data_IF_325515346644
#
_entry.id   IF_325515346644
#
_cell.length_a   1.000
_cell.length_b   1.000
_cell.length_c   1.000
_cell.angle_alpha   90.00
_cell.angle_beta   90.00
_cell.angle_gamma   90.00
#
_symmetry.space_group_name_H-M   'P 1'
#
loop_
_entity.id
_entity.type
_entity.pdbx_description
1 polymer ?
#
# COMPACT_ATOMS: atom_id res chain seq x y z
N UNK A 1 -48.73 16.59 62.75
CA UNK A 1 -49.13 15.28 62.32
C UNK A 1 -48.09 14.84 61.26
N UNK A 2 -46.75 14.35 61.00
CA UNK A 2 -46.14 13.03 61.95
C UNK A 2 -46.26 12.46 60.55
N UNK A 3 -45.02 11.72 60.07
CA UNK A 3 -44.41 11.03 60.38
C UNK A 3 -43.25 10.61 58.89
N UNK A 4 -42.67 10.71 58.66
CA UNK A 4 -41.32 9.78 58.26
C UNK A 4 -40.76 9.34 56.85
N UNK A 5 -39.71 9.84 56.73
CA UNK A 5 -38.53 9.01 56.23
C UNK A 5 -38.25 7.76 56.43
N UNK A 6 -37.52 7.40 54.99
CA UNK A 6 -36.62 6.05 54.93
C UNK A 6 -35.57 6.17 53.51
N UNK A 7 -34.46 6.39 53.83
CA UNK A 7 -33.00 6.44 52.80
C UNK A 7 -33.56 5.16 52.81
N UNK A 8 -33.15 4.68 51.48
CA UNK A 8 -32.03 3.50 50.89
C UNK A 8 -31.43 3.89 49.59
N UNK A 9 -29.83 4.12 50.20
CA UNK A 9 -29.09 4.16 49.47
C UNK A 9 -29.00 2.79 48.38
N UNK A 10 -28.95 2.79 46.93
CA UNK A 10 -28.56 1.15 45.94
C UNK A 10 -27.75 2.12 45.22
N UNK A 11 -26.30 1.87 45.67
CA UNK A 11 -25.50 2.40 44.59
C UNK A 11 -25.57 1.16 43.52
N UNK A 12 -26.10 1.57 42.55
CA UNK A 12 -26.23 1.31 41.27
C UNK A 12 -24.50 1.04 40.97
N UNK A 13 -23.85 0.25 41.02
CA UNK A 13 -22.56 -0.13 40.66
C UNK A 13 -22.48 -0.53 38.90
N UNK A 14 -22.67 0.48 38.27
CA UNK A 14 -21.88 0.40 36.63
C UNK A 14 -20.85 -0.62 36.72
N UNK A 15 -20.90 -2.16 36.64
CA UNK A 15 -20.15 -2.61 35.95
C UNK A 15 -19.37 -2.24 34.68
N UNK A 16 -18.75 -1.83 34.76
CA UNK A 16 -18.07 -1.85 33.37
C UNK A 16 -17.26 -2.67 32.89
N UNK A 17 -18.03 -3.25 32.08
CA UNK A 17 -17.25 -4.52 31.32
C UNK A 17 -16.57 -4.14 30.79
N UNK A 18 -15.00 -5.20 31.25
CA UNK A 18 -13.45 -4.32 30.80
C UNK A 18 -13.78 -4.67 29.20
N UNK A 19 -13.32 -3.07 28.33
CA UNK A 19 -12.98 -3.32 27.14
C UNK A 19 -12.25 -4.74 26.48
N UNK A 20 -13.23 -5.04 25.27
CA UNK A 20 -13.16 -5.99 24.62
C UNK A 20 -11.52 -5.75 23.70
N UNK A 21 -10.19 -6.55 24.28
CA UNK A 21 -8.85 -6.34 23.96
C UNK A 21 -9.19 -6.19 22.07
N UNK A 22 -8.77 -6.05 21.10
CA UNK A 22 -8.98 -6.17 20.01
C UNK A 22 -7.67 -6.84 20.03
N UNK A 23 -8.09 -8.47 19.89
CA UNK A 23 -7.34 -9.65 18.80
C UNK A 23 -7.23 -8.65 17.62
N UNK A 24 -5.41 -8.33 17.96
CA UNK A 24 -5.04 -7.62 16.69
C UNK A 24 -4.95 -9.19 15.50
N UNK A 25 -6.23 -9.12 14.82
CA UNK A 25 -6.69 -10.28 13.64
C UNK A 25 -5.25 -10.22 12.62
N UNK A 26 -4.37 -10.82 12.72
CA UNK A 26 -3.32 -11.29 11.55
C UNK A 26 -4.32 -11.23 9.92
N UNK A 27 -3.86 -9.82 9.61
CA UNK A 27 -4.64 -9.65 8.25
C UNK A 27 -3.45 -10.59 7.49
N UNK A 28 -4.64 -11.24 6.64
CA UNK A 28 -3.45 -12.02 5.16
C UNK A 28 -3.10 -11.30 4.46
N UNK A 29 -2.39 -10.67 4.90
CA UNK A 29 -1.67 -10.17 3.37
C UNK A 29 -0.84 -10.70 2.06
N UNK A 30 -1.63 -10.97 1.38
CA UNK A 30 -0.91 -11.55 0.21
C UNK A 30 -0.34 -10.33 -0.91
N UNK A 31 0.94 -10.23 -0.80
CA UNK A 31 1.67 -9.54 -2.36
C UNK A 31 1.42 -10.60 -3.17
N UNK A 32 0.68 -9.31 -4.03
CA UNK A 32 0.56 -10.09 -5.78
C UNK A 32 1.97 -9.68 -6.67
N UNK A 33 2.20 -8.38 -6.48
CA UNK A 33 3.03 -7.77 -7.59
C UNK A 33 3.95 -6.72 -6.61
N UNK A 34 5.38 -6.63 -6.72
CA UNK A 34 6.27 -5.83 -6.41
C UNK A 34 6.72 -4.54 -7.17
N UNK A 35 7.31 -3.80 -7.22
CA UNK A 35 8.07 -2.96 -8.24
C UNK A 35 9.48 -2.88 -7.65
N UNK A 36 10.34 -3.74 -8.29
CA UNK A 36 11.49 -3.64 -7.52
C UNK A 36 12.66 -2.55 -8.31
N UNK A 37 12.41 -2.12 -9.08
CA UNK A 37 12.62 -1.00 -10.19
C UNK A 37 12.94 0.29 -9.40
N UNK A 38 11.45 0.41 -9.01
CA UNK A 38 11.12 1.65 -8.22
C UNK A 38 11.99 2.01 -6.91
N UNK A 39 12.61 0.98 -5.82
CA UNK A 39 13.50 0.51 -5.29
C UNK A 39 14.83 0.94 -5.34
N UNK A 40 14.95 0.75 -6.78
CA UNK A 40 16.73 0.61 -6.83
C UNK A 40 16.73 2.42 -7.98
N UNK A 41 15.50 2.61 -8.64
CA UNK A 41 15.78 3.76 -9.13
C UNK A 41 15.88 5.02 -8.23
N UNK A 42 14.93 5.17 -6.96
CA UNK A 42 14.35 6.00 -6.32
C UNK A 42 14.85 6.06 -5.17
N UNK A 43 14.77 6.95 -4.27
CA UNK A 43 14.60 7.37 -3.13
C UNK A 43 13.30 7.33 -2.18
N UNK A 44 12.86 6.47 -1.20
CA UNK A 44 11.14 6.24 -0.51
C UNK A 44 11.69 6.65 0.39
N UNK A 45 11.14 8.12 0.99
CA UNK A 45 10.61 8.80 2.08
C UNK A 45 9.88 8.39 2.65
N UNK A 46 8.40 8.44 2.32
CA UNK A 46 7.54 7.96 2.89
C UNK A 46 6.31 7.05 2.63
N UNK A 47 5.67 5.85 3.05
CA UNK A 47 4.94 5.10 1.73
C UNK A 47 3.19 4.98 2.78
N UNK A 48 2.29 5.26 1.86
CA UNK A 48 1.11 5.36 2.21
C UNK A 48 0.21 3.95 1.62
N UNK A 49 -0.93 3.71 2.10
CA UNK A 49 -1.61 2.29 1.33
C UNK A 49 -3.18 3.00 1.12
N UNK A 50 -3.27 3.09 -0.07
CA UNK A 50 -4.55 3.48 -0.89
C UNK A 50 -5.36 2.05 -1.44
N UNK A 51 -6.70 2.52 -1.37
CA UNK A 51 -7.45 1.32 -2.51
C UNK A 51 -7.29 1.56 -3.35
N UNK A 52 -8.01 0.63 -4.49
CA UNK A 52 -7.60 0.88 -5.97
C UNK A 52 -9.40 0.18 -6.33
N UNK A 53 -9.72 1.01 -7.03
CA UNK A 53 -11.10 1.06 -8.13
C UNK A 53 -10.49 0.02 -9.56
N UNK A 54 -11.57 -0.98 -9.19
CA UNK A 54 -10.85 -2.01 -9.97
C UNK A 54 -12.20 -2.80 -11.10
N UNK A 55 -12.15 -2.85 -11.90
CA UNK A 55 -13.52 -3.90 -12.40
C UNK A 55 -13.46 -4.98 -12.07
N UNK A 56 -14.43 -6.15 -12.40
CA UNK A 56 -14.58 -7.23 -12.24
C UNK A 56 -13.43 -8.37 -12.50
N UNK A 57 -13.13 -7.57 -13.85
CA UNK A 57 -12.42 -8.86 -14.79
C UNK A 57 -10.74 -8.19 -14.35
N UNK A 58 -10.70 -7.13 -13.87
CA UNK A 58 -9.36 -6.45 -13.10
C UNK A 58 -8.74 -7.48 -11.81
N UNK A 59 -9.85 -7.23 -10.68
CA UNK A 59 -9.48 -7.86 -9.73
C UNK A 59 -9.38 -9.63 -9.80
N UNK A 60 -9.72 -9.96 -10.94
CA UNK A 60 -9.40 -11.49 -11.07
C UNK A 60 -8.36 -11.92 -11.56
N UNK A 61 -7.94 -10.81 -12.54
CA UNK A 61 -6.65 -10.76 -13.15
C UNK A 61 -5.33 -10.56 -12.02
N UNK A 62 -5.71 -9.22 -11.08
CA UNK A 62 -4.76 -9.40 -9.41
C UNK A 62 -4.72 -10.29 -9.12
N UNK A 63 -5.64 -10.88 -8.37
CA UNK A 63 -5.77 -12.54 -8.29
C UNK A 63 -4.70 -13.39 -8.37
N UNK A 64 -4.64 -13.47 -10.10
CA UNK A 64 -4.00 -14.17 -10.19
C UNK A 64 -2.46 -14.52 -10.24
N UNK A 65 -2.20 -12.86 -9.85
CA UNK A 65 -1.06 -12.51 -10.04
C UNK A 65 -0.34 -12.01 -11.42
N UNK A 66 -1.14 -11.57 -12.40
CA UNK A 66 -1.25 -10.44 -13.50
C UNK A 66 -1.18 -9.62 -13.79
N UNK A 67 0.00 -9.01 -13.21
CA UNK A 67 -0.36 -7.59 -12.93
C UNK A 67 1.65 -6.66 -12.87
N UNK A 68 1.72 -5.96 -13.46
CA UNK A 68 2.91 -5.24 -13.55
C UNK A 68 2.91 -3.66 -13.48
N UNK A 69 3.95 -3.33 -12.56
CA UNK A 69 3.83 -1.85 -11.69
C UNK A 69 5.03 -1.45 -12.43
N UNK A 70 5.95 -2.11 -13.64
CA UNK A 70 7.24 -1.62 -14.22
C UNK A 70 6.37 -0.34 -14.50
N UNK A 71 7.61 1.34 -14.84
CA UNK A 71 7.03 2.48 -15.62
C UNK A 71 5.77 2.69 -14.96
N UNK A 72 4.81 2.53 -13.97
CA UNK A 72 3.98 3.23 -13.10
C UNK A 72 4.21 4.35 -12.40
N UNK A 73 3.27 5.46 -12.41
CA UNK A 73 3.36 6.24 -11.26
C UNK A 73 2.07 6.51 -11.06
N UNK A 74 1.72 7.60 -9.75
CA UNK A 74 0.56 7.95 -9.63
C UNK A 74 0.55 9.66 -9.93
N UNK A 75 -0.10 10.30 -9.79
CA UNK A 75 -0.57 11.52 -10.16
C UNK A 75 -1.83 11.83 -9.55
N UNK A 76 -2.01 13.46 -8.74
CA UNK A 76 -3.20 13.82 -8.41
C UNK A 76 -4.01 15.02 -9.38
N UNK A 77 -4.56 14.81 -9.42
CA UNK A 77 -5.64 15.60 -10.46
C UNK A 77 -7.00 15.76 -9.66
N UNK A 78 -7.64 17.19 -9.77
CA UNK A 78 -8.84 17.04 -9.15
C UNK A 78 -9.03 17.00 -7.83
N UNK A 79 -7.91 16.60 -6.77
CA UNK A 79 -8.13 16.43 -5.32
C UNK A 79 -8.22 14.71 -5.02
N UNK A 80 -8.29 14.02 -6.27
CA UNK A 80 -8.17 12.43 -6.33
C UNK A 80 -6.72 11.62 -7.04
N UNK A 81 -6.52 10.86 -6.51
CA UNK A 81 -4.98 10.41 -7.02
C UNK A 81 -5.36 9.20 -7.82
N UNK A 82 -5.01 9.48 -8.51
CA UNK A 82 -4.92 8.17 -10.24
C UNK A 82 -3.45 7.39 -10.46
N UNK A 83 -3.66 6.47 -10.61
CA UNK A 83 -2.39 5.36 -11.08
C UNK A 83 -2.30 5.20 -12.62
N UNK A 84 -1.43 5.52 -12.74
CA UNK A 84 -1.22 5.80 -14.91
C UNK A 84 -0.05 4.71 -14.62
N UNK A 85 -0.51 4.22 -16.24
CA UNK A 85 0.44 2.91 -17.05
C UNK A 85 0.69 1.59 -16.04
N UNK A 86 0.13 1.12 -15.42
CA UNK A 86 -0.03 -0.08 -14.35
C UNK A 86 -0.57 -1.26 -15.09
N UNK A 87 0.14 -1.93 -15.89
CA UNK A 87 -0.47 -3.13 -16.44
C UNK A 87 -1.25 -4.28 -15.89
N UNK A 88 -2.51 -4.38 -16.16
CA UNK A 88 -3.00 -5.36 -15.65
C UNK A 88 -3.93 -6.13 -17.23
N UNK A 89 -3.14 -7.65 -17.07
CA UNK A 89 -3.16 -8.36 -18.23
C UNK A 89 -5.00 -8.89 -17.77
N UNK A 90 -5.21 -9.06 -19.57
CA UNK A 90 -6.51 -9.46 -19.40
C UNK A 90 -7.07 -10.99 -19.13
N UNK A 91 -8.53 -10.88 -18.10
CA UNK A 91 -9.00 -12.47 -17.47
C UNK A 91 -8.83 -13.11 -18.82
N UNK A 92 -8.12 -14.55 -18.72
CA UNK A 92 -8.36 -15.30 -20.19
C UNK A 92 -9.93 -16.00 -19.94
N UNK A 93 -10.33 -15.90 -18.82
CA UNK A 93 -11.88 -16.53 -18.64
C UNK A 93 -12.90 -15.06 -19.27
N UNK A 94 -12.49 -13.56 -19.44
CA UNK A 94 -13.17 -13.00 -19.62
C UNK A 94 -13.94 -12.78 -20.71
N UNK A 95 -14.54 -13.37 -21.85
CA UNK A 95 -14.93 -13.28 -23.04
C UNK A 95 -14.57 -12.06 -23.32
N UNK A 96 -15.34 -11.21 -24.54
CA UNK A 96 -15.86 -10.23 -25.17
C UNK A 96 -15.21 -8.68 -24.03
N UNK A 97 -15.83 -8.60 -22.73
CA UNK A 97 -15.67 -7.77 -22.07
C UNK A 97 -14.15 -7.27 -21.25
N UNK A 98 -13.20 -7.91 -22.09
CA UNK A 98 -12.30 -7.19 -21.17
C UNK A 98 -11.65 -6.10 -21.13
N UNK A 99 -11.20 -5.51 -19.83
CA UNK A 99 -10.53 -4.55 -19.71
C UNK A 99 -9.21 -3.83 -20.22
N UNK A 100 -9.36 -2.44 -20.51
CA UNK A 100 -7.95 -1.84 -21.51
C UNK A 100 -6.74 -2.17 -20.08
N UNK A 101 -5.72 -2.77 -20.50
CA UNK A 101 -4.72 -3.19 -19.82
C UNK A 101 -3.93 -2.07 -18.67
N UNK A 102 -3.68 -0.86 -19.95
CA UNK A 102 -3.24 0.18 -18.87
C UNK A 102 -4.14 1.25 -18.83
N UNK A 103 -5.34 0.96 -18.80
CA UNK A 103 -6.42 2.28 -18.68
C UNK A 103 -5.98 2.79 -16.95
N UNK A 104 -6.00 4.18 -17.00
CA UNK A 104 -6.05 5.21 -15.53
C UNK A 104 -7.32 4.37 -14.68
N UNK A 105 -6.43 3.92 -13.29
CA UNK A 105 -7.27 3.85 -12.03
C UNK A 105 -7.25 4.61 -11.15
N UNK A 106 -8.63 5.29 -10.36
CA UNK A 106 -8.72 5.81 -9.12
C UNK A 106 -7.97 5.25 -8.37
N UNK A 107 -7.58 5.88 -6.99
CA UNK A 107 -7.09 5.25 -6.01
C UNK A 107 -7.56 5.72 -4.25
N UNK A 108 -8.36 5.28 -4.04
CA UNK A 108 -8.79 5.57 -3.16
C UNK A 108 -7.71 5.97 -1.02
N UNK A 109 -7.94 7.09 -1.05
CA UNK A 109 -7.14 7.60 0.14
C UNK A 109 -7.84 8.51 1.05
N UNK A 110 -7.55 8.70 2.11
CA UNK A 110 -8.35 10.04 3.03
C UNK A 110 -8.06 11.20 2.57
N UNK A 111 -8.68 12.10 2.72
CA UNK A 111 -8.93 13.67 1.94
C UNK A 111 -7.59 14.23 2.62
N UNK A 112 -7.04 13.87 3.59
CA UNK A 112 -5.93 14.86 4.70
C UNK A 112 -4.79 13.94 3.85
N UNK A 113 -4.99 13.20 3.64
CA UNK A 113 -3.72 12.22 3.12
C UNK A 113 -3.07 12.72 1.73
N UNK A 114 -4.04 12.96 0.94
CA UNK A 114 -4.39 13.56 -0.49
C UNK A 114 -3.80 15.13 -0.26
N UNK A 115 -3.90 16.09 0.57
CA UNK A 115 -3.97 17.28 0.87
C UNK A 115 -2.46 17.40 1.36
N UNK A 116 -1.66 16.55 2.09
CA UNK A 116 -0.54 16.07 2.30
C UNK A 116 0.37 15.96 1.60
N UNK A 117 0.06 14.87 0.58
CA UNK A 117 0.85 14.47 -0.56
C UNK A 117 0.85 15.88 -1.81
N UNK A 118 -0.24 16.42 -1.67
CA UNK A 118 -0.54 17.67 -3.12
C UNK A 118 0.88 18.76 -2.74
N UNK A 119 1.02 18.74 -1.06
CA UNK A 119 1.71 20.05 -0.99
C UNK A 119 3.46 19.56 -1.15
N UNK A 120 3.58 18.57 -1.02
CA UNK A 120 4.95 17.86 -0.92
C UNK A 120 5.38 17.38 -2.34
N UNK A 121 4.33 16.89 -3.36
CA UNK A 121 4.46 16.39 -4.87
C UNK A 121 5.31 18.05 -5.50
N UNK A 122 3.97 19.56 -4.84
CA UNK A 122 4.83 20.75 -5.29
C UNK A 122 6.06 20.94 -5.30
N UNK A 123 6.63 20.78 -3.95
CA UNK A 123 8.22 20.79 -3.89
C UNK A 123 8.83 19.67 -5.30
N UNK A 124 9.85 20.77 -5.90
CA UNK A 124 10.70 20.12 -6.95
C UNK A 124 11.58 18.73 -6.36
N UNK A 125 10.88 17.33 -7.45
CA UNK A 125 11.92 16.46 -7.65
C UNK A 125 10.99 15.56 -6.94
N UNK A 126 9.62 15.48 -6.07
CA UNK A 126 9.00 14.63 -5.91
C UNK A 126 7.99 14.07 -6.72
N UNK A 127 8.02 12.64 -6.52
CA UNK A 127 6.92 12.01 -7.62
C UNK A 127 5.98 10.58 -6.81
N UNK A 128 4.87 10.23 -6.80
CA UNK A 128 4.31 9.23 -6.17
C UNK A 128 4.58 7.59 -7.35
N UNK A 129 4.75 6.76 -6.85
CA UNK A 129 5.13 5.30 -7.26
C UNK A 129 4.71 4.57 -6.30
N UNK A 130 3.56 3.71 -7.42
CA UNK A 130 3.37 2.49 -6.96
C UNK A 130 4.50 1.20 -6.59
N UNK A 131 4.83 0.64 -5.06
CA UNK A 131 5.77 0.11 -4.97
C UNK A 131 5.32 -1.81 -5.08
N UNK A 132 4.08 -1.58 -4.27
CA UNK A 132 3.07 -2.99 -4.36
C UNK A 132 1.78 -2.73 -4.49
N UNK A 133 1.27 -4.14 -4.88
CA UNK A 133 -0.01 -4.33 -4.68
C UNK A 133 0.20 -5.35 -3.93
N UNK A 134 -1.03 -5.68 -2.66
CA UNK A 134 -0.95 -6.58 -1.82
C UNK A 134 -3.12 -7.38 -1.80
N UNK A 135 -3.48 -8.52 -1.55
CA UNK A 135 -4.41 -8.24 -1.01
C UNK A 135 -4.79 -8.31 0.33
N UNK A 136 -5.71 -7.33 0.97
CA UNK A 136 -6.08 -7.72 2.64
C UNK A 136 -7.35 -8.04 2.47
N UNK A 137 -8.10 -8.57 3.30
CA UNK A 137 -8.95 -9.47 3.88
C UNK A 137 -10.10 -9.39 2.22
N UNK A 138 -9.29 -10.04 0.97
CA UNK A 138 -10.03 -10.39 -0.32
C UNK A 138 -9.84 -8.94 -0.82
N UNK A 139 -9.26 -7.91 -1.03
CA UNK A 139 -9.76 -6.46 -1.16
C UNK A 139 -8.21 -5.88 -1.86
N UNK A 140 -8.35 -5.32 -3.03
CA UNK A 140 -6.72 -5.42 -3.52
C UNK A 140 -6.47 -3.44 -2.92
N UNK A 141 -5.14 -3.69 -2.66
CA UNK A 141 -4.59 -2.39 -2.13
C UNK A 141 -3.02 -2.13 -2.44
N UNK A 142 -2.80 -0.87 -2.67
CA UNK A 142 -1.61 -0.20 -3.65
C UNK A 142 -0.71 0.42 -2.28
N UNK A 143 0.34 0.10 -2.59
CA UNK A 143 1.27 0.60 -1.18
C UNK A 143 1.97 1.47 -2.29
N UNK A 144 2.01 3.19 -2.15
CA UNK A 144 2.47 3.99 -3.01
C UNK A 144 3.56 4.52 -1.74
N UNK A 145 5.05 4.81 -2.45
CA UNK A 145 5.59 5.30 -2.30
C UNK A 145 6.05 7.34 -2.27
N UNK A 146 5.91 7.72 -1.50
CA UNK A 146 6.70 9.36 -2.01
C UNK A 146 8.16 9.06 -2.19
N UNK A 147 8.59 9.37 -3.62
CA UNK A 147 10.08 8.80 -4.06
C UNK A 147 10.47 10.11 -4.77
N UNK A 148 11.90 9.87 -4.62
CA UNK A 148 12.35 11.07 -5.50
C UNK A 148 13.63 10.13 -6.15
N UNK A 149 13.86 10.78 -7.23
CA UNK A 149 14.70 10.55 -8.24
C UNK A 149 16.07 10.13 -7.61
N UNK A 150 17.29 9.07 -7.56
CA UNK A 150 18.20 8.67 -7.20
C UNK A 150 19.16 9.18 -8.29
N UNK A 151 20.28 10.20 -7.65
CA UNK A 151 21.29 10.58 -9.10
C UNK A 151 22.65 9.10 -9.52
N UNK A 152 22.87 9.65 -10.59
CA UNK A 152 23.10 8.41 -11.56
C UNK A 152 24.64 8.30 -10.46
N UNK A 153 25.17 8.93 -9.71
CA UNK A 153 26.38 8.39 -8.42
C UNK A 153 25.61 7.57 -7.74
N UNK A 154 24.89 7.88 -6.99
CA UNK A 154 23.80 6.98 -5.75
C UNK A 154 23.12 6.03 -6.75
N UNK A 155 23.10 5.46 -7.35
CA UNK A 155 22.79 4.51 -8.14
C UNK A 155 23.78 3.63 -8.16
N UNK A 156 25.33 4.24 -8.81
CA UNK A 156 26.40 3.35 -8.62
C UNK A 156 26.84 2.59 -7.65
N UNK A 157 27.16 3.30 -6.17
CA UNK A 157 27.60 3.15 -4.96
C UNK A 157 25.86 2.31 -4.65
N UNK A 158 24.87 2.21 -4.62
CA UNK A 158 23.90 1.41 -4.27
C UNK A 158 23.91 -0.08 -4.97
N UNK A 159 24.50 0.29 -6.16
CA UNK A 159 24.73 -1.38 -7.46
C UNK A 159 25.77 -2.05 -6.57
N UNK A 160 26.83 -1.20 -6.47
CA UNK A 160 28.24 -1.91 -5.73
C UNK A 160 27.75 -2.59 -4.31
N UNK A 161 27.33 -1.74 -3.44
CA UNK A 161 27.05 -2.41 -1.94
C UNK A 161 26.14 -3.93 -1.68
N UNK A 162 24.83 -3.72 -2.84
CA UNK A 162 24.26 -5.03 -3.22
C UNK A 162 25.03 -5.99 -3.72
N UNK A 163 26.23 -6.05 -5.01
CA UNK A 163 27.18 -7.02 -5.24
C UNK A 163 27.98 -7.32 -4.23
N UNK A 164 28.50 -7.01 -3.56
CA UNK A 164 29.45 -6.94 -2.32
C UNK A 164 28.51 -7.53 -0.79
N UNK A 165 27.73 -6.79 -0.98
CA UNK A 165 26.40 -8.05 0.06
C UNK A 165 26.57 -9.78 -0.67
N UNK A 166 25.95 -9.45 -2.16
CA UNK A 166 26.03 -10.95 -2.33
C UNK A 166 26.77 -11.87 -2.53
N UNK A 167 28.10 -10.94 -2.96
CA UNK A 167 29.56 -11.78 -2.87
C UNK A 167 30.12 -12.63 -1.54
N UNK A 168 29.80 -11.56 -0.46
CA UNK A 168 29.70 -12.17 1.17
C UNK A 168 28.98 -13.04 1.53
N UNK A 169 27.24 -13.06 1.21
CA UNK A 169 26.38 -14.20 1.51
C UNK A 169 27.16 -15.41 0.67
N UNK A 170 27.55 -15.34 -0.40
CA UNK A 170 27.84 -16.80 -1.70
C UNK A 170 29.19 -16.88 -0.35
N UNK A 171 30.22 -16.07 -0.30
CA UNK A 171 31.26 -16.77 0.86
C UNK A 171 30.95 -17.51 1.96
N UNK A 172 30.16 -17.12 2.77
CA UNK A 172 29.61 -17.46 3.74
C UNK A 172 28.88 -18.94 3.56
N UNK A 173 28.25 -18.78 2.79
CA UNK A 173 27.48 -19.93 2.23
C UNK A 173 28.21 -21.10 1.83
N UNK A 174 29.32 -20.81 1.30
CA UNK A 174 30.58 -21.70 1.15
C UNK A 174 31.29 -22.34 2.42
N UNK A 175 31.49 -21.21 3.42
CA UNK A 175 32.45 -21.75 4.50
C UNK A 175 31.60 -22.74 5.32
N UNK A 176 29.65 -22.58 5.44
CA UNK A 176 29.20 -23.38 5.89
C UNK A 176 28.72 -24.82 5.48
N UNK A 177 29.30 -25.22 4.11
CA UNK A 177 28.71 -26.82 3.54
C UNK A 177 30.29 -27.02 3.33
#
# INVERSE_FOLDING_TARGET
MTFNCWKRSSTCRVLISPARRAMKEKSDVKVVASNRKARHDYIIEETFEAGIVLTGTEIKSIRAGRVNLQDSFAMIRGGEVWLIGAHVSPYSHGNRENHEPRRERKLLMHRREILRLHGKIQEKGWTLIPLQIHLRNGRAKVQLGLARGKKLYDKRDSIAKHDHDREMRRALKEMYH
#
